data_IF_825273031051
#
_entry.id   IF_825273031051
#
_cell.length_a   1.000
_cell.length_b   1.000
_cell.length_c   1.000
_cell.angle_alpha   90.00
_cell.angle_beta   90.00
_cell.angle_gamma   90.00
#
_symmetry.space_group_name_H-M   'P 1'
#
loop_
_entity.id
_entity.type
_entity.pdbx_description
1 polymer ?
#
# COMPACT_ATOMS: atom_id res chain seq x y z
N UNK A 1 -30.18 -0.90 27.29
CA UNK A 1 -29.36 0.06 25.98
C UNK A 1 -27.89 0.07 25.51
N UNK A 2 -27.91 -1.39 24.97
CA UNK A 2 -26.09 -1.39 24.27
C UNK A 2 -25.72 -0.39 23.30
N UNK A 3 -24.52 0.61 23.92
CA UNK A 3 -24.13 0.80 22.74
C UNK A 3 -23.59 0.50 21.73
N UNK A 4 -24.47 0.30 20.37
CA UNK A 4 -23.71 -0.53 19.15
C UNK A 4 -22.16 -0.05 19.48
N UNK A 5 -21.03 -0.89 19.93
CA UNK A 5 -20.08 -0.83 19.16
C UNK A 5 -19.86 -0.16 18.18
N UNK A 6 -20.30 1.20 17.15
CA UNK A 6 -19.66 0.96 15.83
C UNK A 6 -18.25 1.62 15.71
N UNK A 7 -17.46 0.33 15.94
CA UNK A 7 -15.72 0.54 16.43
C UNK A 7 -15.67 1.08 14.55
N UNK A 8 -14.87 2.47 15.03
CA UNK A 8 -14.58 3.09 13.98
C UNK A 8 -13.39 2.11 12.76
N UNK A 9 -14.31 2.50 11.42
CA UNK A 9 -13.79 1.02 10.57
C UNK A 9 -12.51 1.66 9.86
N UNK A 10 -11.02 1.76 10.58
CA UNK A 10 -10.00 2.05 10.40
C UNK A 10 -9.14 1.57 9.39
N UNK A 11 -9.80 -0.35 9.32
CA UNK A 11 -9.11 -0.65 8.74
C UNK A 11 -9.65 -0.61 6.93
N UNK A 12 -10.93 -0.17 6.59
CA UNK A 12 -11.41 0.90 5.53
C UNK A 12 -10.52 2.01 4.74
N UNK A 13 -9.90 2.98 6.12
CA UNK A 13 -9.95 4.11 5.19
C UNK A 13 -7.90 4.22 5.46
N UNK A 14 -7.62 3.19 6.30
CA UNK A 14 -6.21 2.96 5.98
C UNK A 14 -6.19 2.10 4.35
N UNK A 15 -7.14 1.06 4.30
CA UNK A 15 -6.49 0.66 2.77
C UNK A 15 -6.85 1.85 1.70
N UNK A 16 -7.73 2.51 1.95
CA UNK A 16 -8.00 3.63 0.97
C UNK A 16 -7.02 4.43 0.63
N UNK A 17 -6.35 4.98 1.85
CA UNK A 17 -5.11 6.22 2.02
C UNK A 17 -4.62 5.69 1.45
N UNK A 18 -4.07 4.41 1.84
CA UNK A 18 -2.72 3.51 0.88
C UNK A 18 -2.43 3.32 -0.41
N UNK A 19 -4.19 3.38 -0.89
CA UNK A 19 -4.49 3.29 -2.17
C UNK A 19 -3.76 4.16 -3.24
N UNK A 20 -4.35 5.24 -2.69
CA UNK A 20 -4.30 6.64 -3.06
C UNK A 20 -2.84 6.78 -3.17
N UNK A 21 -2.00 7.08 -2.40
CA UNK A 21 -0.50 7.09 -2.11
C UNK A 21 0.31 6.39 -3.24
N UNK A 22 0.27 5.03 -3.25
CA UNK A 22 0.65 4.24 -4.06
C UNK A 22 0.36 4.60 -5.85
N UNK A 23 -0.77 5.09 -6.16
CA UNK A 23 -1.33 5.34 -7.41
C UNK A 23 -0.56 6.87 -7.53
N UNK A 24 -0.97 7.70 -6.72
CA UNK A 24 -0.11 9.13 -6.79
C UNK A 24 1.47 8.89 -7.07
N UNK A 25 2.07 8.58 -6.23
CA UNK A 25 3.37 8.06 -6.71
C UNK A 25 3.95 7.35 -8.13
N UNK A 26 3.01 6.55 -8.61
CA UNK A 26 3.36 5.50 -9.99
C UNK A 26 2.63 6.86 -10.89
N UNK A 27 1.57 8.09 -10.95
CA UNK A 27 0.97 9.23 -12.01
C UNK A 27 2.40 10.09 -11.76
N UNK A 28 3.17 10.44 -10.36
CA UNK A 28 3.92 11.76 -10.74
C UNK A 28 5.17 11.44 -11.56
N UNK A 29 5.69 10.10 -11.68
CA UNK A 29 6.78 9.81 -12.23
C UNK A 29 6.39 9.83 -13.80
N UNK A 30 5.15 9.72 -14.15
CA UNK A 30 4.91 9.48 -15.03
C UNK A 30 4.72 10.81 -16.54
N UNK A 31 4.82 12.09 -15.43
CA UNK A 31 4.49 13.32 -16.03
C UNK A 31 6.02 14.35 -16.55
N UNK A 32 6.81 13.85 -16.39
CA UNK A 32 8.20 14.05 -16.89
C UNK A 32 8.37 13.48 -18.25
N UNK A 33 7.75 13.41 -19.54
CA UNK A 33 8.23 13.02 -20.79
C UNK A 33 8.10 13.97 -22.00
N UNK A 34 7.99 15.23 -21.31
CA UNK A 34 8.02 15.92 -23.05
C UNK A 34 9.36 16.36 -23.79
N UNK A 35 10.38 15.29 -23.65
CA UNK A 35 11.31 15.77 -24.90
C UNK A 35 12.04 14.03 -25.85
N UNK A 36 11.94 13.70 -26.81
CA UNK A 36 12.80 13.49 -27.47
C UNK A 36 13.73 12.13 -26.94
N UNK A 37 12.91 10.86 -27.47
CA UNK A 37 14.57 10.05 -27.84
C UNK A 37 13.51 8.70 -28.47
N UNK A 38 13.68 7.96 -29.72
CA UNK A 38 13.24 6.85 -30.33
C UNK A 38 13.64 5.65 -29.32
N UNK A 39 13.98 4.70 -28.60
CA UNK A 39 14.30 3.80 -27.75
C UNK A 39 12.90 2.77 -27.20
N UNK A 40 12.49 1.98 -27.28
CA UNK A 40 12.06 0.95 -26.62
C UNK A 40 11.41 1.25 -25.09
N UNK A 41 10.37 1.61 -25.06
CA UNK A 41 9.51 2.36 -23.84
C UNK A 41 8.64 0.80 -23.31
N UNK A 42 10.02 0.08 -22.64
CA UNK A 42 9.38 -0.41 -21.81
C UNK A 42 9.41 -0.33 -20.24
N UNK A 43 7.61 -0.19 -20.51
CA UNK A 43 6.98 0.68 -18.82
C UNK A 43 8.25 0.42 -17.53
N UNK A 44 8.85 1.21 -17.50
CA UNK A 44 9.53 0.72 -15.87
C UNK A 44 8.66 0.87 -14.57
N UNK A 45 7.04 0.53 -14.92
CA UNK A 45 6.17 1.12 -14.19
C UNK A 45 4.94 -0.39 -14.31
N UNK A 46 5.28 -1.40 -13.33
CA UNK A 46 4.30 -2.87 -13.05
C UNK A 46 3.02 -2.19 -12.60
N UNK A 47 1.65 -2.08 -13.64
CA UNK A 47 0.88 -1.45 -13.25
C UNK A 47 0.48 -1.94 -11.76
N UNK A 48 -0.33 -1.13 -10.77
CA UNK A 48 -0.86 -1.13 -9.42
C UNK A 48 -1.41 -2.91 -9.43
N UNK A 49 -0.66 -3.44 -8.37
CA UNK A 49 -0.79 -4.50 -8.32
C UNK A 49 -2.12 -5.11 -7.08
N UNK A 50 -2.75 -5.15 -7.47
CA UNK A 50 -4.18 -4.87 -6.23
C UNK A 50 -4.07 -6.28 -5.23
N UNK A 51 -3.71 -7.43 -5.85
CA UNK A 51 -3.90 -9.07 -5.10
C UNK A 51 -2.19 -8.76 -4.74
N UNK A 52 -1.37 -8.35 -4.85
CA UNK A 52 -0.05 -7.90 -3.44
C UNK A 52 -0.54 -6.95 -2.89
N UNK A 53 -1.39 -5.87 -3.02
CA UNK A 53 -1.55 -5.05 -2.22
C UNK A 53 -2.33 -5.86 -1.30
N UNK A 54 -3.52 -6.57 -1.18
CA UNK A 54 -4.60 -7.21 -0.60
C UNK A 54 -3.80 -7.62 0.45
N UNK A 55 -2.96 -8.89 0.04
CA UNK A 55 -1.95 -9.52 0.58
C UNK A 55 -1.56 -8.82 1.58
N UNK A 56 -0.84 -7.96 1.08
CA UNK A 56 -0.17 -6.67 2.44
C UNK A 56 -0.99 -6.24 3.29
N UNK A 57 -2.05 -5.96 2.89
CA UNK A 57 -3.12 -5.08 3.61
C UNK A 57 -3.53 -6.11 4.44
N UNK A 58 -4.02 -7.18 4.06
CA UNK A 58 -4.63 -8.58 4.87
C UNK A 58 -3.83 -9.33 6.29
N UNK A 59 -2.30 -9.10 6.08
CA UNK A 59 -1.36 -9.93 6.64
C UNK A 59 -1.44 -8.31 7.99
N UNK A 60 -1.29 -7.29 7.10
CA UNK A 60 -0.39 -5.90 8.03
C UNK A 60 -1.79 -5.65 8.79
N UNK A 61 -3.17 -5.52 8.64
CA UNK A 61 -4.36 -5.03 9.34
C UNK A 61 -4.79 -6.16 9.67
N UNK A 62 -4.43 -7.29 10.23
CA UNK A 62 -4.38 -8.78 11.16
C UNK A 62 -5.57 -7.85 12.01
N UNK A 63 -6.32 -8.39 13.11
CA UNK A 63 -6.86 -8.28 14.10
C UNK A 63 -6.02 -8.29 15.36
N UNK A 64 -4.92 -8.71 15.29
CA UNK A 64 -4.05 -9.38 16.39
C UNK A 64 -3.06 -7.83 16.88
N UNK A 65 -3.20 -7.28 15.48
CA UNK A 65 -2.32 -6.02 15.69
C UNK A 65 -2.82 -4.98 17.07
N UNK A 66 -2.43 -4.30 17.78
CA UNK A 66 -2.54 -3.95 19.22
C UNK A 66 -3.28 -2.52 19.10
N UNK A 67 -3.21 -2.08 17.67
CA UNK A 67 -3.97 -0.45 17.56
C UNK A 67 -5.27 -0.66 16.95
N UNK A 68 -5.60 -1.96 16.68
CA UNK A 68 -7.09 -2.23 16.30
C UNK A 68 -7.57 -2.84 17.36
N UNK A 69 -7.01 -3.05 18.37
CA UNK A 69 -7.60 -3.25 19.91
C UNK A 69 -8.44 -2.35 20.82
N UNK A 70 -6.92 -1.47 20.69
CA UNK A 70 -7.13 0.09 21.43
C UNK A 70 -8.62 1.16 20.93
N UNK A 71 -9.69 1.19 21.83
CA UNK A 71 -10.32 2.29 21.42
C UNK A 71 -9.56 3.67 21.21
N UNK A 72 -9.51 4.32 20.01
CA UNK A 72 -8.98 5.76 20.07
C UNK A 72 -10.18 6.80 20.77
N UNK A 73 -9.37 7.25 21.92
CA UNK A 73 -10.02 8.29 22.15
C UNK A 73 -10.53 9.39 21.77
N UNK A 74 -10.03 9.67 20.01
CA UNK A 74 -10.40 10.93 19.44
C UNK A 74 -10.16 10.50 17.79
N UNK A 75 -10.85 11.18 17.13
CA UNK A 75 -10.65 11.12 15.85
C UNK A 75 -10.00 11.64 15.28
N UNK A 76 -8.84 12.58 16.00
CA UNK A 76 -7.56 12.95 15.14
C UNK A 76 -6.17 11.66 15.81
N UNK A 77 -6.82 11.28 16.71
CA UNK A 77 -5.92 9.63 17.68
C UNK A 77 -5.69 8.55 16.46
N UNK A 78 -7.08 8.37 15.77
CA UNK A 78 -7.27 7.77 15.02
C UNK A 78 -6.90 8.13 13.39
N UNK A 79 -6.80 9.32 13.21
CA UNK A 79 -6.16 9.60 11.88
C UNK A 79 -5.03 9.38 11.66
N UNK A 80 -3.84 9.89 12.75
CA UNK A 80 -2.53 9.55 13.09
C UNK A 80 -2.20 8.42 12.97
N UNK A 81 -3.30 7.32 13.59
CA UNK A 81 -3.15 5.84 13.25
C UNK A 81 -2.95 5.36 12.43
N UNK A 82 -4.47 5.67 11.50
CA UNK A 82 -4.40 5.46 9.97
C UNK A 82 -2.97 5.94 9.28
N UNK A 83 -2.96 7.03 9.45
CA UNK A 83 -1.74 7.72 8.56
C UNK A 83 -0.55 6.90 8.46
N UNK A 84 -0.42 6.39 9.68
CA UNK A 84 1.14 5.57 9.78
C UNK A 84 1.07 4.35 9.63
N UNK A 85 -0.30 3.29 9.76
CA UNK A 85 -0.75 2.26 9.19
C UNK A 85 -0.54 2.03 7.61
N UNK A 86 -1.01 3.25 6.83
CA UNK A 86 -0.64 3.67 5.50
C UNK A 86 0.20 3.44 5.14
N UNK A 87 1.04 4.72 5.40
CA UNK A 87 2.49 5.04 4.96
C UNK A 87 3.66 3.29 5.38
N UNK A 88 3.07 2.65 6.79
CA UNK A 88 3.88 1.52 6.71
C UNK A 88 3.61 0.14 5.18
N UNK A 89 2.39 0.39 5.41
CA UNK A 89 1.72 -0.43 3.98
C UNK A 89 2.36 0.27 3.09
N UNK A 90 2.54 1.21 2.42
CA UNK A 90 2.84 1.93 1.39
C UNK A 90 4.39 1.77 1.12
N UNK A 91 5.13 1.53 2.18
CA UNK A 91 6.56 1.21 2.06
C UNK A 91 6.97 -0.17 1.75
N UNK A 92 5.93 -0.85 2.54
CA UNK A 92 6.28 -2.87 2.82
C UNK A 92 6.18 -3.09 0.98
N UNK A 93 4.74 -2.30 -0.05
CA UNK A 93 4.38 -2.90 -1.16
C UNK A 93 5.83 -2.14 -1.94
N UNK A 94 6.49 -1.04 -2.07
CA UNK A 94 7.09 -0.37 -2.80
C UNK A 94 8.78 -1.27 -2.29
N UNK A 95 8.73 -2.47 -1.03
CA UNK A 95 10.27 -2.63 -0.78
C UNK A 95 10.27 -4.45 -1.62
N UNK A 96 8.65 -4.78 -1.19
CA UNK A 96 8.43 -5.57 -2.26
C UNK A 96 8.75 -5.76 -3.63
N UNK A 97 7.67 -4.46 -3.98
CA UNK A 97 7.86 -4.31 -6.02
C UNK A 97 9.83 -4.29 -5.75
N UNK A 98 10.49 -3.42 -5.27
CA UNK A 98 11.95 -3.38 -5.05
C UNK A 98 12.90 -4.64 -5.35
N UNK A 99 12.41 -5.45 -4.25
CA UNK A 99 12.97 -6.92 -4.28
C UNK A 99 12.25 -7.90 -5.52
N UNK A 100 11.03 -7.56 -6.01
CA UNK A 100 10.94 -8.61 -7.31
C UNK A 100 11.64 -8.19 -8.36
N UNK A 101 12.44 -7.42 -8.30
CA UNK A 101 13.19 -6.24 -9.55
C UNK A 101 14.58 -7.07 -9.07
N UNK A 102 15.04 -7.78 -8.26
CA UNK A 102 16.14 -8.68 -8.02
C UNK A 102 16.30 -9.20 -9.38
N UNK A 103 17.22 -9.98 -10.14
CA UNK A 103 17.60 -11.07 -11.30
C UNK A 103 17.59 -11.96 -10.61
N UNK A 104 17.71 -12.39 -9.13
CA UNK A 104 17.73 -13.62 -8.55
C UNK A 104 15.97 -14.06 -8.15
N UNK A 105 15.18 -12.84 -7.54
CA UNK A 105 13.69 -13.36 -7.81
C UNK A 105 13.16 -13.53 -9.12
N UNK A 106 13.62 -12.42 -9.84
CA UNK A 106 13.15 -12.63 -11.42
C UNK A 106 13.38 -14.27 -12.16
N UNK A 107 14.61 -14.92 -11.70
CA UNK A 107 14.96 -15.96 -12.40
C UNK A 107 14.37 -17.36 -11.48
N UNK A 108 14.07 -17.17 -9.82
CA UNK A 108 13.24 -18.04 -9.29
C UNK A 108 11.79 -17.93 -9.62
N UNK A 109 11.25 -16.76 -10.29
CA UNK A 109 9.69 -16.76 -10.23
C UNK A 109 9.87 -17.13 -11.97
N UNK A 110 10.41 -17.44 -13.22
CA UNK A 110 10.83 -17.56 -13.85
C UNK A 110 10.73 -19.23 -13.78
N UNK A 111 11.34 -19.95 -12.99
CA UNK A 111 11.69 -21.54 -12.91
C UNK A 111 10.51 -22.06 -11.89
N UNK A 112 9.06 -21.31 -11.43
CA UNK A 112 7.77 -21.80 -10.58
C UNK A 112 6.73 -21.56 -11.75
#
# INVERSE_FOLDING_TARGET
>A
MEPTSRAYPMRVFVKHRAKEQIKARAYDRSGDSSQGGTASHRPLYSPFDERLFEDIATTLLSPSRPEFRHQCKSRQEAAEIEARIAAELVEIYAQIKLNQRDPLVQMLNALL
#
